data_IF_088597959838
#
_entry.id   IF_088597959838
#
_cell.length_a   1.000
_cell.length_b   1.000
_cell.length_c   1.000
_cell.angle_alpha   90.00
_cell.angle_beta   90.00
_cell.angle_gamma   90.00
#
_symmetry.space_group_name_H-M   'P 1'
#
loop_
_entity.id
_entity.type
_entity.pdbx_description
1 polymer ?
#
# COMPACT_ATOMS: atom_id res chain seq x y z
N UNK A 1 -32.56 11.74 26.75
CA UNK A 1 -32.43 10.45 25.46
C UNK A 1 -32.48 11.65 24.23
N UNK A 2 -31.24 11.87 24.12
CA UNK A 2 -30.76 12.88 23.08
C UNK A 2 -30.02 12.05 22.00
N UNK A 3 -30.49 12.49 21.20
CA UNK A 3 -30.18 11.41 19.68
C UNK A 3 -29.63 12.39 19.03
N UNK A 4 -27.97 11.97 18.94
CA UNK A 4 -26.80 12.23 18.42
C UNK A 4 -27.30 12.34 16.56
N UNK A 5 -28.02 13.36 15.80
CA UNK A 5 -28.07 13.48 14.43
C UNK A 5 -27.36 13.58 13.66
N UNK A 6 -26.62 12.35 12.83
CA UNK A 6 -25.47 12.49 12.18
C UNK A 6 -26.46 13.50 11.22
N UNK A 7 -26.08 14.67 10.52
CA UNK A 7 -26.75 15.31 9.52
C UNK A 7 -25.72 14.26 8.27
N UNK A 8 -25.90 13.81 7.32
CA UNK A 8 -25.09 13.46 6.58
C UNK A 8 -25.65 14.64 5.43
N UNK A 9 -24.43 15.59 5.19
CA UNK A 9 -25.00 16.48 3.96
C UNK A 9 -24.61 16.08 2.87
N UNK A 10 -25.25 15.49 2.12
CA UNK A 10 -25.23 15.41 0.44
C UNK A 10 -25.27 16.41 0.09
N UNK A 11 -24.38 16.97 -0.84
CA UNK A 11 -23.80 17.96 -1.68
C UNK A 11 -24.28 17.62 -2.65
N UNK A 12 -25.41 18.58 -3.36
CA UNK A 12 -25.61 18.42 -4.63
C UNK A 12 -24.59 18.81 -5.84
N UNK A 13 -24.43 18.12 -6.78
CA UNK A 13 -23.13 18.69 -7.51
C UNK A 13 -23.10 20.09 -7.85
N UNK A 14 -24.14 20.50 -7.86
CA UNK A 14 -24.06 22.24 -8.08
C UNK A 14 -23.48 23.39 -6.66
N UNK A 15 -23.06 22.07 -5.65
CA UNK A 15 -22.72 23.49 -4.65
C UNK A 15 -21.34 22.86 -4.42
N UNK A 16 -20.79 21.91 -5.13
CA UNK A 16 -19.17 21.72 -4.73
C UNK A 16 -18.43 23.34 -5.40
N UNK A 17 -18.67 24.49 -4.38
CA UNK A 17 -17.97 25.21 -4.42
C UNK A 17 -16.46 25.29 -4.00
N UNK A 18 -15.33 25.42 -4.78
CA UNK A 18 -13.83 25.08 -4.50
C UNK A 18 -12.88 25.61 -3.03
N UNK A 19 -12.98 25.06 -2.01
CA UNK A 19 -11.84 25.50 -1.17
C UNK A 19 -10.39 25.59 -2.16
N UNK A 20 -10.07 26.90 -2.36
CA UNK A 20 -8.72 27.53 -2.84
C UNK A 20 -8.89 26.58 -4.63
N UNK A 21 -10.11 27.39 -5.46
CA UNK A 21 -10.47 27.31 -6.56
C UNK A 21 -9.94 26.30 -7.25
N UNK A 22 -9.64 24.88 -6.93
CA UNK A 22 -9.34 23.58 -7.81
C UNK A 22 -11.47 23.45 -7.24
N UNK A 23 -11.82 23.36 -8.50
CA UNK A 23 -13.43 21.94 -8.27
C UNK A 23 -13.05 20.68 -7.84
N UNK A 24 -13.51 20.43 -6.36
CA UNK A 24 -13.42 19.06 -5.85
C UNK A 24 -13.96 17.82 -6.65
N UNK A 25 -15.13 17.92 -7.43
CA UNK A 25 -15.20 17.22 -8.18
C UNK A 25 -15.03 17.66 -10.20
N UNK A 26 -13.88 17.54 -10.74
CA UNK A 26 -13.78 17.29 -12.02
C UNK A 26 -13.21 16.00 -12.07
N UNK A 27 -14.11 15.01 -11.53
CA UNK A 27 -14.37 13.40 -11.66
C UNK A 27 -14.57 13.01 -12.96
N UNK A 28 -14.17 12.98 -14.03
CA UNK A 28 -14.51 12.07 -15.22
C UNK A 28 -15.80 10.99 -14.71
N UNK A 29 -16.65 11.44 -15.34
CA UNK A 29 -17.97 10.76 -15.14
C UNK A 29 -17.68 9.26 -15.43
N UNK A 30 -17.74 8.43 -14.51
CA UNK A 30 -17.42 6.76 -15.25
C UNK A 30 -18.26 5.98 -16.27
N UNK A 31 -18.12 6.07 -17.21
CA UNK A 31 -18.49 5.18 -18.14
C UNK A 31 -19.57 4.31 -18.29
N UNK A 32 -19.55 3.54 -16.52
CA UNK A 32 -20.49 3.10 -16.07
C UNK A 32 -20.87 3.36 -14.39
N UNK A 33 -22.02 3.71 -14.38
CA UNK A 33 -22.65 3.43 -12.78
C UNK A 33 -23.24 2.74 -12.31
N UNK A 34 -23.48 2.60 -11.06
CA UNK A 34 -24.73 1.83 -10.23
C UNK A 34 -26.33 2.39 -10.16
N UNK A 35 -25.59 3.70 -10.23
CA UNK A 35 -27.08 4.45 -10.22
C UNK A 35 -27.50 4.97 -8.96
N UNK A 36 -26.63 4.60 -7.88
CA UNK A 36 -26.76 4.68 -6.12
C UNK A 36 -26.59 6.16 -6.08
N UNK A 37 -27.19 6.39 -4.90
CA UNK A 37 -26.89 7.41 -3.67
C UNK A 37 -26.27 6.58 -2.44
N UNK A 38 -25.17 5.74 -2.67
CA UNK A 38 -24.51 4.84 -1.65
C UNK A 38 -23.23 5.18 -1.71
N UNK A 39 -22.68 5.50 -0.53
CA UNK A 39 -21.22 5.57 -0.58
C UNK A 39 -20.26 4.54 -1.10
N UNK A 40 -20.53 3.18 -1.02
CA UNK A 40 -19.89 2.25 -1.53
C UNK A 40 -20.76 1.98 -2.81
N UNK A 41 -21.26 2.08 -3.72
CA UNK A 41 -21.70 1.87 -5.39
C UNK A 41 -20.74 2.86 -5.62
N UNK A 42 -20.85 4.53 -5.01
CA UNK A 42 -20.16 5.47 -5.63
C UNK A 42 -18.39 5.01 -5.65
N UNK A 43 -18.06 4.53 -4.88
CA UNK A 43 -16.57 4.12 -4.66
C UNK A 43 -16.17 2.89 -5.70
N UNK A 44 -17.28 2.32 -5.96
CA UNK A 44 -17.44 0.75 -7.08
C UNK A 44 -17.21 1.22 -8.54
N UNK A 45 -17.85 2.49 -8.55
CA UNK A 45 -17.95 3.14 -10.18
C UNK A 45 -16.66 3.43 -10.46
N UNK A 46 -15.63 3.92 -9.52
CA UNK A 46 -14.65 4.21 -9.88
C UNK A 46 -13.40 3.16 -9.76
N UNK A 47 -13.55 2.05 -8.78
CA UNK A 47 -12.36 0.67 -8.14
C UNK A 47 -12.71 -0.58 -8.59
N UNK A 48 -14.38 -0.61 -9.22
CA UNK A 48 -15.27 -2.18 -9.45
C UNK A 48 -14.59 -2.96 -10.11
N UNK A 49 -14.12 -2.12 -11.49
CA UNK A 49 -13.56 -2.90 -12.49
C UNK A 49 -12.32 -3.53 -12.20
N UNK A 50 -11.97 -4.72 -12.57
CA UNK A 50 -10.85 -5.80 -12.16
C UNK A 50 -9.77 -5.05 -12.26
N UNK A 51 -9.14 -5.19 -11.48
CA UNK A 51 -7.02 -4.90 -11.55
C UNK A 51 -7.07 -3.84 -11.33
N UNK A 52 -7.89 -2.77 -10.95
CA UNK A 52 -8.29 -1.46 -10.57
C UNK A 52 -6.94 -1.47 -9.31
N UNK A 53 -7.58 -2.04 -8.36
CA UNK A 53 -7.45 -2.17 -7.07
C UNK A 53 -6.21 -2.63 -6.79
N UNK A 54 -5.62 -3.78 -7.31
CA UNK A 54 -4.29 -4.50 -8.11
C UNK A 54 -3.27 -3.53 -8.72
N UNK A 55 -4.04 -2.63 -9.56
CA UNK A 55 -2.60 -1.20 -9.72
C UNK A 55 -2.83 -0.36 -8.89
N UNK A 56 -3.54 0.12 -8.16
CA UNK A 56 -3.22 0.75 -7.04
C UNK A 56 -2.27 0.74 -5.87
N UNK A 57 -2.79 -1.08 -5.57
CA UNK A 57 -1.71 -1.22 -4.57
C UNK A 57 -0.06 -1.44 -4.82
N UNK A 58 -0.18 -1.69 -6.32
CA UNK A 58 1.15 -1.52 -6.61
C UNK A 58 1.96 0.10 -6.83
N UNK A 59 0.70 0.59 -6.76
CA UNK A 59 1.37 1.88 -6.45
C UNK A 59 1.44 2.70 -5.41
N UNK A 60 0.86 1.73 -4.29
CA UNK A 60 0.89 2.04 -2.77
C UNK A 60 2.30 2.21 -2.54
N UNK A 61 3.08 0.94 -3.54
CA UNK A 61 4.82 0.69 -3.09
C UNK A 61 5.77 1.66 -3.64
N UNK A 62 4.75 2.37 -4.34
CA UNK A 62 5.83 4.12 -4.74
C UNK A 62 5.61 3.89 -6.38
N UNK A 63 6.25 4.84 -7.28
CA UNK A 63 5.94 5.49 -8.25
C UNK A 63 6.57 4.05 -9.76
N UNK A 64 5.70 4.13 -10.61
CA UNK A 64 6.09 2.52 -11.43
C UNK A 64 5.77 2.89 -12.91
N UNK A 65 6.89 2.43 -13.62
CA UNK A 65 6.50 2.66 -15.00
C UNK A 65 6.04 1.72 -15.91
N UNK A 66 5.31 1.68 -16.27
CA UNK A 66 4.37 1.41 -17.52
C UNK A 66 4.66 -0.61 -17.65
N UNK A 67 6.15 -0.85 -18.02
CA UNK A 67 6.72 -1.74 -18.28
C UNK A 67 6.43 -3.23 -16.64
N UNK A 68 6.88 -1.72 -15.84
CA UNK A 68 7.21 -2.70 -14.34
C UNK A 68 6.03 -3.29 -13.84
N UNK A 69 4.35 -2.54 -14.16
CA UNK A 69 3.11 -2.45 -13.26
C UNK A 69 2.51 -3.72 -14.26
N UNK A 70 3.17 -4.14 -15.65
CA UNK A 70 2.80 -5.17 -16.62
C UNK A 70 3.50 -6.38 -15.82
N UNK A 71 5.02 -6.12 -15.74
CA UNK A 71 5.73 -7.32 -15.15
C UNK A 71 5.19 -7.79 -14.10
N UNK A 72 4.77 -7.14 -12.98
CA UNK A 72 4.27 -7.27 -11.65
C UNK A 72 2.58 -7.88 -11.61
N UNK A 73 1.96 -7.71 -12.32
CA UNK A 73 0.61 -7.85 -12.65
C UNK A 73 -0.04 -8.66 -14.17
N UNK A 74 1.32 -9.87 -14.42
CA UNK A 74 1.15 -10.60 -15.09
C UNK A 74 -0.01 -11.27 -16.34
N UNK A 75 -1.01 -11.52 -15.73
CA UNK A 75 -2.05 -11.57 -16.10
C UNK A 75 -3.01 -10.70 -16.73
N UNK A 76 -2.37 -9.42 -16.51
CA UNK A 76 -3.68 -7.68 -17.07
C UNK A 76 -3.79 -8.05 -18.49
N UNK A 77 -2.17 -8.14 -19.20
CA UNK A 77 -2.53 -7.85 -20.42
C UNK A 77 -2.27 -5.86 -20.72
N UNK A 78 -1.49 -5.68 -21.48
CA UNK A 78 -1.32 -4.42 -22.18
C UNK A 78 -2.46 -3.41 -22.64
N UNK A 79 -3.58 -3.46 -22.78
CA UNK A 79 -4.48 -2.95 -23.68
C UNK A 79 -5.66 -2.71 -21.90
N UNK A 80 -5.75 -3.40 -21.57
CA UNK A 80 -6.30 -3.50 -20.15
C UNK A 80 -5.52 -2.50 -19.32
N UNK A 81 -4.18 -3.03 -18.88
CA UNK A 81 -3.72 -2.00 -18.15
C UNK A 81 -3.59 -0.42 -18.57
N UNK A 82 -3.93 -0.15 -19.87
CA UNK A 82 -3.65 0.99 -20.24
C UNK A 82 -5.12 1.48 -19.88
N UNK A 83 -6.52 0.60 -20.13
CA UNK A 83 -7.24 1.35 -20.09
C UNK A 83 -7.59 1.93 -18.36
N UNK A 84 -7.18 0.84 -17.50
CA UNK A 84 -7.04 1.11 -16.02
C UNK A 84 -6.83 2.49 -15.87
N UNK A 85 -5.33 2.61 -16.24
CA UNK A 85 -4.41 3.68 -16.28
C UNK A 85 -5.19 5.03 -16.64
N UNK A 86 -5.70 4.84 -17.91
CA UNK A 86 -6.23 6.49 -18.28
C UNK A 86 -7.72 6.34 -17.34
N UNK A 87 -8.10 5.08 -16.77
CA UNK A 87 -9.63 5.80 -16.25
C UNK A 87 -9.12 6.26 -14.38
N UNK A 88 -8.11 5.45 -14.11
CA UNK A 88 -7.58 6.17 -12.66
C UNK A 88 -7.49 7.70 -12.90
N UNK A 89 -6.26 8.17 -13.66
CA UNK A 89 -6.01 9.56 -14.16
C UNK A 89 -7.43 10.31 -14.15
N UNK A 90 -8.28 10.07 -15.05
CA UNK A 90 -9.08 10.58 -15.29
C UNK A 90 -10.24 10.86 -14.01
N UNK A 91 -10.18 9.82 -13.31
CA UNK A 91 -10.66 9.88 -11.38
C UNK A 91 -9.61 10.57 -10.89
N UNK A 92 -8.56 11.11 -11.53
CA UNK A 92 -7.41 11.76 -10.53
C UNK A 92 -7.30 11.17 -8.98
N UNK A 93 -7.03 9.67 -9.07
CA UNK A 93 -6.58 8.73 -8.40
C UNK A 93 -4.80 8.55 -8.66
N UNK A 94 -4.63 8.81 -9.98
CA UNK A 94 -3.17 8.32 -10.44
C UNK A 94 -2.64 9.74 -11.21
N UNK A 95 -1.62 10.18 -10.97
CA UNK A 95 -1.13 10.87 -12.19
C UNK A 95 0.37 10.28 -13.00
N UNK A 96 0.69 10.88 -14.00
CA UNK A 96 2.07 10.37 -14.75
C UNK A 96 2.59 12.02 -14.14
N UNK A 97 3.74 11.35 -13.84
CA UNK A 97 5.04 11.94 -13.55
C UNK A 97 6.52 11.64 -14.41
N UNK A 98 7.77 12.69 -14.41
CA UNK A 98 8.52 12.01 -15.04
C UNK A 98 9.72 12.19 -13.91
N UNK A 99 10.29 11.15 -13.33
CA UNK A 99 11.44 10.90 -12.38
C UNK A 99 12.38 11.99 -12.99
N UNK A 100 13.39 12.97 -11.82
CA UNK A 100 14.60 13.77 -11.95
C UNK A 100 15.81 12.68 -12.99
N UNK A 101 16.39 13.48 -13.48
CA UNK A 101 17.45 12.96 -14.22
C UNK A 101 18.30 12.22 -13.05
N UNK A 102 19.17 11.07 -13.38
CA UNK A 102 19.63 10.43 -14.40
C UNK A 102 18.46 9.34 -15.12
N UNK A 103 17.66 9.18 -14.21
CA UNK A 103 16.36 8.13 -14.87
C UNK A 103 15.36 8.71 -15.81
N UNK A 104 15.07 9.91 -15.63
CA UNK A 104 14.79 11.18 -16.72
C UNK A 104 13.03 9.70 -17.61
N UNK A 105 12.41 9.11 -16.76
CA UNK A 105 11.19 8.49 -17.31
C UNK A 105 10.45 8.73 -16.86
N UNK A 106 8.90 8.29 -18.04
CA UNK A 106 7.69 8.47 -17.28
C UNK A 106 7.44 7.43 -16.36
N UNK A 107 6.53 7.62 -15.17
CA UNK A 107 6.27 7.03 -14.32
C UNK A 107 4.56 7.23 -14.12
N UNK A 108 4.13 6.25 -13.49
CA UNK A 108 2.59 6.29 -12.37
C UNK A 108 2.51 6.37 -11.30
N UNK A 109 2.58 7.19 -10.33
CA UNK A 109 1.82 7.54 -9.16
C UNK A 109 0.77 8.03 -8.25
N UNK A 110 0.64 7.58 -7.14
CA UNK A 110 -1.11 8.33 -6.76
C UNK A 110 -1.08 9.72 -6.45
N UNK A 111 -1.70 10.42 -6.49
CA UNK A 111 -2.26 11.31 -6.23
C UNK A 111 -2.68 11.40 -4.42
N UNK A 112 -2.86 12.31 -4.10
CA UNK A 112 -3.16 12.44 -2.35
C UNK A 112 -4.00 12.12 -2.23
N UNK A 113 -5.97 12.58 -3.60
CA UNK A 113 -6.65 11.02 -3.14
C UNK A 113 -6.67 10.14 -3.20
N UNK A 114 -5.71 9.47 -4.25
CA UNK A 114 -4.86 8.08 -4.73
C UNK A 114 -4.42 7.51 -3.02
N UNK A 115 -3.84 8.48 -2.40
CA UNK A 115 -3.20 7.89 -1.08
C UNK A 115 -4.25 7.59 -0.05
N UNK A 116 -5.37 8.18 -0.34
CA UNK A 116 -6.49 7.84 1.14
C UNK A 116 -6.86 6.68 0.76
N UNK A 117 -6.46 6.02 -0.59
CA UNK A 117 -7.08 4.36 -0.64
C UNK A 117 -6.13 3.62 0.48
N UNK A 118 -5.28 3.74 0.28
CA UNK A 118 -4.10 2.71 1.18
C UNK A 118 -4.85 2.55 2.46
N UNK A 119 -5.70 2.80 3.40
CA UNK A 119 -6.28 2.32 4.66
C UNK A 119 -7.22 1.19 4.39
N UNK A 120 -8.02 2.04 2.87
CA UNK A 120 -9.11 0.79 2.97
C UNK A 120 -8.65 0.01 2.21
N UNK A 121 -7.63 -0.10 1.35
CA UNK A 121 -6.99 -1.45 0.26
C UNK A 121 -6.60 -2.20 1.72
N UNK A 122 -5.47 -1.95 2.49
CA UNK A 122 -5.18 -2.66 3.44
C UNK A 122 -5.95 -3.55 4.13
N UNK A 123 -7.11 -2.67 4.63
CA UNK A 123 -8.28 -3.46 5.61
C UNK A 123 -9.02 -4.72 4.46
N UNK A 124 -9.04 -4.80 3.67
CA UNK A 124 -9.34 -5.24 2.41
C UNK A 124 -8.80 -6.59 2.54
N UNK A 125 -6.93 -6.05 2.01
CA UNK A 125 -5.99 -7.12 2.03
C UNK A 125 -6.00 -7.98 3.31
N UNK A 126 -6.24 -7.57 4.86
CA UNK A 126 -6.27 -8.37 5.78
C UNK A 126 -7.52 -8.75 5.54
N UNK A 127 -8.50 -8.70 5.21
CA UNK A 127 -9.80 -9.34 5.45
C UNK A 127 -9.62 -10.89 4.55
N UNK A 128 -8.63 -10.10 3.46
CA UNK A 128 -8.58 -11.46 2.38
C UNK A 128 -7.73 -12.46 3.00
N UNK A 129 -6.27 -12.21 3.79
CA UNK A 129 -5.75 -13.45 4.81
C UNK A 129 -6.92 -14.36 5.50
N UNK A 130 -7.89 -14.28 5.82
CA UNK A 130 -8.69 -15.11 5.95
C UNK A 130 -9.86 -15.79 4.83
N UNK A 131 -9.78 -15.97 3.82
CA UNK A 131 -10.08 -16.25 2.79
C UNK A 131 -9.19 -17.73 2.82
N UNK A 132 -9.80 -19.04 2.27
CA UNK A 132 -8.82 -20.32 1.71
C UNK A 132 -8.21 -20.06 0.91
N UNK A 133 -6.74 -20.75 0.66
CA UNK A 133 -6.40 -20.89 -0.59
C UNK A 133 -6.57 -22.09 -1.35
N UNK A 134 -6.71 -22.02 -2.31
CA UNK A 134 -6.81 -23.12 -3.60
C UNK A 134 -6.12 -23.29 -4.31
N UNK A 135 -6.00 -24.44 -4.73
CA UNK A 135 -5.24 -24.87 -5.85
C UNK A 135 -4.58 -24.07 -7.52
N UNK A 136 -5.85 -22.71 -7.44
CA UNK A 136 -5.58 -21.76 -8.57
C UNK A 136 -4.33 -20.91 -8.40
N UNK A 137 -4.39 -21.04 -6.96
CA UNK A 137 -2.89 -19.80 -6.67
C UNK A 137 -1.81 -20.55 -6.53
N UNK A 138 -0.78 -19.91 -7.30
CA UNK A 138 0.48 -20.17 -7.41
C UNK A 138 1.16 -19.49 -6.30
N UNK A 139 1.74 -20.13 -5.32
CA UNK A 139 2.51 -19.69 -4.18
C UNK A 139 3.46 -18.73 -4.49
N UNK A 140 4.52 -19.50 -5.91
CA UNK A 140 5.42 -18.07 -6.33
C UNK A 140 5.31 -16.73 -6.56
N UNK A 141 3.79 -16.44 -6.59
CA UNK A 141 3.05 -15.05 -6.52
C UNK A 141 3.44 -14.70 -5.28
N UNK A 142 3.67 -14.84 -4.07
CA UNK A 142 3.95 -14.49 -2.99
C UNK A 142 4.94 -13.15 -3.15
N UNK A 143 4.51 -11.70 -2.65
CA UNK A 143 5.76 -11.27 -2.71
C UNK A 143 5.85 -10.59 -1.11
N UNK A 144 6.89 -10.49 -0.88
CA UNK A 144 7.34 -9.79 0.54
C UNK A 144 6.87 -8.48 0.57
N UNK A 145 6.81 -7.95 -0.49
CA UNK A 145 6.74 -6.34 -0.26
C UNK A 145 4.98 -5.68 0.30
N UNK A 146 4.20 -6.88 -0.38
CA UNK A 146 3.06 -6.81 -0.51
C UNK A 146 2.76 -7.42 1.13
N UNK A 147 3.36 -8.25 1.49
CA UNK A 147 3.08 -8.49 2.85
C UNK A 147 3.65 -7.73 3.96
N UNK A 148 4.85 -6.34 3.82
CA UNK A 148 5.22 -5.18 3.96
C UNK A 148 3.85 -4.28 4.35
N UNK A 149 3.54 -4.31 3.21
CA UNK A 149 2.29 -3.07 2.92
C UNK A 149 0.76 -3.43 3.58
N UNK A 150 0.87 -4.92 4.05
CA UNK A 150 -0.14 -5.40 4.94
C UNK A 150 0.10 -4.86 6.64
N UNK A 151 0.96 -5.31 7.22
CA UNK A 151 2.11 -4.85 8.05
C UNK A 151 1.82 -3.90 8.44
N UNK A 152 1.95 -2.86 7.63
CA UNK A 152 1.86 -1.51 7.46
C UNK A 152 0.86 -1.06 8.28
N UNK A 153 -0.43 -1.49 7.92
CA UNK A 153 -1.73 -0.95 8.11
C UNK A 153 -2.09 -1.73 9.72
N UNK A 154 -1.53 -2.76 10.28
CA UNK A 154 -1.63 -3.09 11.41
C UNK A 154 -0.87 -2.15 12.88
N UNK A 155 -0.18 -1.29 12.14
CA UNK A 155 0.80 -0.38 13.14
C UNK A 155 -0.30 0.66 13.81
N UNK A 156 -0.20 0.58 15.45
CA UNK A 156 -1.26 0.99 16.27
C UNK A 156 -0.33 1.95 16.72
N UNK A 157 0.85 2.10 17.13
CA UNK A 157 1.56 3.20 17.64
C UNK A 157 2.02 4.06 16.57
N UNK A 158 2.00 5.30 16.72
CA UNK A 158 2.81 6.65 16.04
C UNK A 158 3.71 6.28 16.40
N UNK A 159 5.04 6.19 15.42
CA UNK A 159 6.49 7.02 16.06
C UNK A 159 6.97 8.18 15.91
N UNK A 160 8.09 8.43 16.81
CA UNK A 160 8.30 9.99 16.78
C UNK A 160 8.85 10.33 15.41
N UNK A 161 8.40 11.09 14.58
CA UNK A 161 8.77 11.43 13.14
C UNK A 161 9.92 12.28 12.99
N UNK A 162 10.56 12.71 14.50
CA UNK A 162 12.27 13.48 14.59
C UNK A 162 13.22 11.72 13.85
N UNK A 163 12.82 10.83 14.26
CA UNK A 163 13.71 9.67 14.23
C UNK A 163 14.09 9.75 12.52
N UNK A 164 14.08 9.53 11.56
CA UNK A 164 14.03 9.64 9.98
C UNK A 164 14.58 8.10 9.73
N UNK A 165 13.77 7.40 10.17
CA UNK A 165 14.19 5.54 10.31
C UNK A 165 13.80 5.19 8.83
N UNK A 166 15.03 4.78 8.29
CA UNK A 166 14.62 3.70 7.15
C UNK A 166 15.47 2.41 7.25
N UNK A 167 14.51 1.53 6.97
CA UNK A 167 15.16 0.00 7.52
C UNK A 167 14.27 -0.72 5.93
N UNK A 168 16.06 -1.15 5.24
CA UNK A 168 15.76 -1.79 4.12
C UNK A 168 15.90 -3.45 4.18
N UNK A 169 15.15 -3.96 3.77
CA UNK A 169 14.82 -5.19 2.85
C UNK A 169 15.74 -6.09 2.05
N UNK A 170 16.11 -7.21 2.19
CA UNK A 170 16.76 -8.35 0.98
C UNK A 170 15.85 -9.18 1.69
N UNK A 171 14.76 -9.80 0.85
CA UNK A 171 14.33 -10.97 1.00
C UNK A 171 14.15 -11.92 -0.67
N UNK A 172 14.96 -13.04 -0.28
CA UNK A 172 15.22 -13.46 -1.58
C UNK A 172 15.87 -12.42 -2.71
N UNK A 173 15.47 -12.67 -3.79
CA UNK A 173 14.97 -11.45 -5.20
C UNK A 173 14.79 -9.84 -5.25
N UNK A 174 13.74 -10.15 -3.73
CA UNK A 174 13.21 -9.23 -4.02
C UNK A 174 13.79 -7.78 -3.06
N UNK A 175 14.02 -6.24 -2.83
CA UNK A 175 14.41 -5.59 -2.23
C UNK A 175 13.71 -4.32 -1.67
N UNK A 176 12.99 -3.94 -0.94
CA UNK A 176 11.74 -3.01 -0.41
C UNK A 176 12.13 -2.35 1.04
N UNK A 177 11.42 -0.78 1.38
CA UNK A 177 12.46 -0.48 2.42
C UNK A 177 11.26 -0.11 2.92
N UNK A 178 10.98 0.38 4.35
CA UNK A 178 10.20 1.28 4.95
C UNK A 178 10.83 2.36 5.25
N UNK A 179 10.38 3.55 5.07
CA UNK A 179 10.24 5.02 5.48
C UNK A 179 9.39 5.29 6.41
N UNK A 180 9.51 6.05 7.18
CA UNK A 180 8.89 6.33 8.64
C UNK A 180 8.49 8.05 8.21
N UNK A 181 6.94 8.09 7.92
CA UNK A 181 6.32 9.39 7.53
C UNK A 181 5.33 9.37 8.19
N UNK A 182 5.14 10.72 9.40
CA UNK A 182 4.02 10.96 9.71
C UNK A 182 3.57 9.85 11.04
N UNK A 183 4.82 9.53 11.76
CA UNK A 183 5.16 8.14 12.80
C UNK A 183 4.66 7.07 12.04
N UNK A 184 4.42 6.20 10.72
CA UNK A 184 3.95 5.82 10.45
C UNK A 184 5.47 4.52 9.42
N UNK A 185 5.72 3.86 9.28
CA UNK A 185 6.07 2.82 8.77
C UNK A 185 5.59 2.90 7.03
N UNK A 186 5.84 3.40 6.14
CA UNK A 186 5.37 2.63 4.86
C UNK A 186 6.07 2.23 3.94
N UNK A 187 5.89 0.70 3.19
CA UNK A 187 6.79 0.83 2.27
C UNK A 187 7.14 0.68 1.15
N UNK A 188 8.09 0.79 0.64
CA UNK A 188 8.37 1.26 -0.84
C UNK A 188 9.21 0.13 -1.37
N UNK A 189 8.59 0.22 -2.85
CA UNK A 189 9.05 -1.15 -4.03
C UNK A 189 11.25 -0.75 -3.86
N UNK A 190 12.14 -1.44 -4.02
CA UNK A 190 13.61 -1.00 -4.52
C UNK A 190 14.36 -0.96 -2.93
N UNK A 191 15.39 -0.45 -3.12
CA UNK A 191 16.09 -0.08 -2.29
C UNK A 191 15.85 1.29 -1.43
N UNK A 192 16.46 1.91 -0.80
CA UNK A 192 16.27 3.39 0.07
C UNK A 192 17.05 4.12 -1.07
N UNK A 193 16.59 5.26 -0.61
CA UNK A 193 16.77 6.36 -1.62
C UNK A 193 18.29 7.34 -1.16
N UNK A 194 18.49 6.82 0.55
CA UNK A 194 19.32 7.10 1.37
C UNK A 194 19.79 5.94 1.81
N UNK A 195 21.01 6.72 2.99
CA UNK A 195 21.91 5.32 3.74
C UNK A 195 20.57 4.52 4.87
N UNK A 196 20.10 3.47 4.79
CA UNK A 196 19.46 3.17 5.48
C UNK A 196 19.65 2.69 6.70
N UNK A 197 18.90 3.08 7.87
CA UNK A 197 19.62 3.28 9.32
C UNK A 197 20.04 1.12 9.74
N UNK A 198 18.77 0.71 8.93
CA UNK A 198 19.27 -1.38 9.07
C UNK A 198 18.90 -1.48 7.31
N UNK A 199 19.95 -2.51 7.28
CA UNK A 199 19.85 -3.33 6.24
C UNK A 199 19.67 -4.67 6.34
N UNK A 200 18.74 -5.62 5.96
CA UNK A 200 18.45 -6.38 6.80
C UNK A 200 18.21 -7.81 5.46
N UNK A 201 18.53 -8.79 5.49
CA UNK A 201 18.63 -10.02 4.65
C UNK A 201 18.01 -11.36 5.00
N UNK A 202 16.72 -11.83 4.40
CA UNK A 202 16.51 -13.32 5.10
C UNK A 202 15.51 -13.63 3.63
N UNK A 203 14.76 -14.88 3.34
CA UNK A 203 14.02 -15.97 2.59
C UNK A 203 12.93 -15.21 2.80
N UNK A 204 11.90 -15.36 1.98
CA UNK A 204 10.29 -15.15 2.10
C UNK A 204 9.79 -16.10 3.05
N UNK A 205 10.33 -17.18 3.22
CA UNK A 205 9.35 -17.97 4.66
C UNK A 205 9.62 -17.28 6.13
N UNK A 206 11.13 -16.60 6.58
CA UNK A 206 11.83 -16.00 7.42
C UNK A 206 10.97 -14.69 7.61
N UNK A 207 10.96 -13.93 6.23
CA UNK A 207 10.00 -12.46 6.59
C UNK A 207 8.90 -13.31 6.81
N UNK A 208 7.81 -13.98 6.32
CA UNK A 208 6.60 -14.23 6.78
C UNK A 208 6.41 -14.93 8.49
N UNK A 209 7.20 -15.74 8.61
CA UNK A 209 7.62 -16.11 9.86
C UNK A 209 7.76 -14.88 11.03
N UNK A 210 8.39 -14.26 10.78
CA UNK A 210 8.50 -12.69 11.30
C UNK A 210 7.22 -11.94 11.35
N UNK A 211 6.80 -11.94 10.23
CA UNK A 211 5.89 -11.10 10.35
C UNK A 211 4.20 -11.63 10.79
N UNK A 212 4.13 -12.91 11.06
CA UNK A 212 2.67 -13.28 11.09
C UNK A 212 3.43 -13.97 13.05
N UNK A 213 4.66 -13.52 13.87
CA UNK A 213 4.87 -13.67 15.18
C UNK A 213 5.24 -15.15 15.54
N UNK A 214 5.15 -15.99 14.35
CA UNK A 214 5.66 -17.55 14.39
C UNK A 214 7.16 -17.49 14.47
N UNK A 215 8.21 -16.66 14.63
CA UNK A 215 9.39 -16.70 14.76
C UNK A 215 9.35 -14.76 15.49
N UNK A 216 10.50 -15.09 16.37
CA UNK A 216 11.35 -13.91 16.85
C UNK A 216 12.21 -13.48 16.14
N UNK A 217 12.76 -12.23 16.17
CA UNK A 217 13.33 -11.63 15.67
C UNK A 217 15.37 -12.33 16.18
N UNK A 218 15.26 -12.61 17.53
CA UNK A 218 16.21 -11.98 18.31
C UNK A 218 16.43 -14.38 17.28
N UNK A 219 15.68 -14.98 17.73
CA UNK A 219 16.05 -16.19 17.02
C UNK A 219 16.22 -16.29 15.44
N UNK A 220 15.42 -15.59 14.73
CA UNK A 220 16.04 -15.57 13.20
C UNK A 220 17.41 -15.15 13.45
N UNK A 221 17.87 -14.34 14.26
CA UNK A 221 19.37 -14.09 14.18
C UNK A 221 20.28 -14.97 14.81
N UNK A 222 20.28 -15.71 15.43
CA UNK A 222 20.65 -16.81 16.56
C UNK A 222 20.86 -18.23 15.17
N UNK A 223 19.81 -17.97 14.70
CA UNK A 223 19.65 -19.28 13.93
C UNK A 223 19.85 -18.97 12.46
N UNK A 224 20.82 -17.89 12.25
CA UNK A 224 21.36 -17.39 11.13
C UNK A 224 20.21 -17.24 9.94
N UNK A 225 19.16 -17.28 10.15
CA UNK A 225 17.93 -17.01 9.06
C UNK A 225 17.76 -15.77 8.69
N UNK A 226 18.03 -14.89 9.65
CA UNK A 226 18.23 -13.62 9.05
C UNK A 226 19.84 -12.79 9.29
N UNK A 227 19.95 -12.21 8.86
CA UNK A 227 21.23 -11.93 8.81
C UNK A 227 21.51 -9.34 8.76
N UNK A 228 21.97 -9.45 9.52
CA UNK A 228 22.25 -7.70 9.40
C UNK A 228 23.12 -7.57 8.58
N UNK A 229 23.10 -6.88 7.63
CA UNK A 229 23.93 -6.47 6.33
C UNK A 229 24.68 -4.88 6.98
N UNK A 230 23.82 -4.21 7.53
CA UNK A 230 24.19 -2.85 7.93
C UNK A 230 22.94 -2.29 9.15
N UNK A 231 23.73 -1.40 10.14
CA UNK A 231 22.87 -1.07 11.52
C UNK A 231 22.81 -2.39 12.50
N UNK A 232 21.97 -2.19 13.25
CA UNK A 232 22.02 -2.87 14.36
C UNK A 232 20.96 -3.99 14.65
N UNK A 233 21.12 -4.58 15.35
CA UNK A 233 20.18 -5.72 15.58
C UNK A 233 18.79 -5.04 16.05
N UNK A 234 19.16 -4.16 17.13
CA UNK A 234 17.69 -3.32 17.89
C UNK A 234 16.35 -2.96 16.76
N UNK A 235 17.22 -2.81 15.58
CA UNK A 235 16.43 -2.54 14.49
C UNK A 235 15.44 -3.45 14.09
N UNK A 236 16.04 -4.24 13.78
CA UNK A 236 14.25 -5.43 13.15
C UNK A 236 14.16 -5.66 14.10
N UNK A 237 14.74 -5.93 15.56
CA UNK A 237 13.18 -5.75 16.96
C UNK A 237 12.16 -4.97 16.88
N UNK A 238 12.74 -3.95 16.31
CA UNK A 238 11.91 -2.34 16.29
C UNK A 238 10.87 -2.44 15.38
N UNK A 239 11.69 -3.00 14.45
CA UNK A 239 10.61 -3.03 13.33
C UNK A 239 9.55 -4.13 13.45
N UNK A 240 9.68 -5.14 13.90
CA UNK A 240 8.75 -6.00 14.39
C UNK A 240 7.96 -6.33 15.15
N UNK A 241 8.60 -5.17 16.53
CA UNK A 241 7.60 -4.48 17.15
C UNK A 241 6.45 -3.88 16.99
N UNK A 242 6.86 -3.06 15.72
CA UNK A 242 5.60 -2.35 15.20
C UNK A 242 4.54 -2.65 14.62
N UNK A 243 5.18 -3.45 13.56
CA UNK A 243 4.43 -3.93 12.58
C UNK A 243 3.97 -5.31 12.52
N UNK A 244 4.44 -5.69 13.67
CA UNK A 244 3.60 -7.60 13.73
C UNK A 244 2.07 -7.76 13.44
N UNK A 245 1.97 -8.66 12.91
CA UNK A 245 0.11 -8.67 12.80
C UNK A 245 0.09 -9.45 13.91
N UNK A 246 -1.13 -9.39 14.25
CA UNK A 246 -2.37 -9.62 15.60
C UNK A 246 -3.20 -10.05 14.74
N UNK A 247 -3.83 -11.45 14.02
CA UNK A 247 -5.02 -11.86 13.86
C UNK A 247 -6.40 -11.71 14.99
N UNK A 248 -6.17 -11.92 16.31
CA UNK A 248 -7.19 -11.12 16.55
C UNK A 248 -7.54 -9.53 17.25
N UNK A 249 -6.46 -8.86 16.66
CA UNK A 249 -6.35 -7.76 16.69
C UNK A 249 -7.40 -6.69 15.95
N UNK A 250 -8.74 -6.21 16.32
CA UNK A 250 -9.74 -5.56 15.22
C UNK A 250 -9.08 -4.66 14.38
N UNK A 251 -9.40 -4.39 13.26
CA UNK A 251 -9.06 -4.13 12.41
C UNK A 251 -8.71 -2.76 12.43
N UNK A 252 -7.79 -1.56 12.36
CA UNK A 252 -7.74 -0.43 12.63
C UNK A 252 -9.37 0.46 12.43
N UNK A 253 -9.99 0.86 12.93
CA UNK A 253 -10.97 1.66 12.39
C UNK A 253 -10.32 2.97 12.94
N UNK A 254 -10.01 3.41 11.93
CA UNK A 254 -9.45 5.00 12.53
C UNK A 254 -10.30 5.96 12.48
N UNK A 255 -10.21 6.38 14.47
CA UNK A 255 -11.26 7.36 14.75
C UNK A 255 -10.56 8.91 14.46
#
# INVERSE_FOLDING_TARGET
>A
MSTLGIRIRWRAATDCMAIDGIPRYAWGVPTKTYGQMCPLARSLDVLGERWTMLVIRELLLGPKRFKHLLAVLPAIGSNRLSERLRGLEQAQIIRKNTLPPPAAVAVYELTEEGERLRDPLIALGLWGLDLPVDDRIDPQTARAELVALCLAGTQTKLLDPGRGETVEFHVGDEVFHFQLRHGRFLPRSGPSPTDPTARIACDLQTFMDLALRELTPSQALKDGRATILAGSRSSLAEVFRVLAYNPQAPLPVHA
#
